data_IF_493811831946
#
_entry.id   IF_493811831946
#
_cell.length_a   1.000
_cell.length_b   1.000
_cell.length_c   1.000
_cell.angle_alpha   90.00
_cell.angle_beta   90.00
_cell.angle_gamma   90.00
#
_symmetry.space_group_name_H-M   'P 1'
#
loop_
_entity.id
_entity.type
_entity.pdbx_description
1 polymer ?
#
# COMPACT_ATOMS: atom_id res chain seq x y z
N UNK A 1 -6.23 11.46 -21.26
CA UNK A 1 -4.65 10.63 -21.17
C UNK A 1 -4.01 10.32 -20.20
N UNK A 2 -3.04 9.24 -19.98
CA UNK A 2 -2.28 9.09 -18.97
C UNK A 2 -0.75 9.74 -19.06
N UNK A 3 -0.22 10.10 -18.81
CA UNK A 3 1.28 10.59 -18.71
C UNK A 3 2.11 10.43 -18.53
N UNK A 4 1.92 9.51 -17.22
CA UNK A 4 3.40 8.30 -16.24
C UNK A 4 2.59 6.95 -15.91
N UNK A 5 3.49 5.92 -16.50
CA UNK A 5 2.98 4.36 -16.04
C UNK A 5 3.32 4.27 -14.28
N UNK A 6 2.80 3.45 -14.31
CA UNK A 6 2.85 2.71 -12.71
C UNK A 6 4.24 2.39 -12.03
N UNK A 7 5.04 3.23 -12.67
CA UNK A 7 6.29 2.32 -12.25
C UNK A 7 7.26 3.72 -10.87
N UNK A 8 7.60 3.29 -9.67
CA UNK A 8 7.99 3.83 -8.96
C UNK A 8 9.33 4.81 -9.52
N UNK A 9 9.73 3.60 -10.76
CA UNK A 9 11.28 4.44 -11.43
C UNK A 9 10.97 5.29 -12.30
N UNK A 10 9.71 5.52 -12.77
CA UNK A 10 9.23 6.73 -13.90
C UNK A 10 8.97 7.93 -12.86
N UNK A 11 8.11 7.20 -11.73
CA UNK A 11 7.45 8.65 -10.79
C UNK A 11 9.37 9.39 -9.87
N UNK A 12 10.25 8.71 -9.92
CA UNK A 12 11.01 9.53 -8.85
C UNK A 12 11.81 10.26 -9.99
N UNK A 13 11.70 9.95 -11.68
CA UNK A 13 12.22 10.88 -12.83
C UNK A 13 11.53 12.66 -12.51
N UNK A 14 10.43 12.74 -11.69
CA UNK A 14 9.37 13.73 -11.86
C UNK A 14 9.63 14.74 -10.46
N UNK A 15 9.18 15.94 -10.46
CA UNK A 15 9.00 16.52 -9.74
C UNK A 15 7.41 16.83 -9.11
N UNK A 16 6.86 16.19 -8.25
CA UNK A 16 5.79 16.10 -7.73
C UNK A 16 5.31 16.60 -6.51
N UNK A 17 6.71 17.70 -6.19
CA UNK A 17 6.50 18.39 -4.63
C UNK A 17 5.34 19.60 -5.36
N UNK A 18 4.37 19.38 -3.67
CA UNK A 18 3.14 20.41 -3.94
C UNK A 18 2.29 19.92 -4.74
N UNK A 19 2.30 18.54 -5.37
CA UNK A 19 1.30 18.82 -6.57
C UNK A 19 0.42 17.75 -6.43
N UNK A 20 -1.09 17.83 -7.08
CA UNK A 20 -1.88 16.76 -6.89
C UNK A 20 -1.16 16.06 -8.09
N UNK A 21 -1.60 14.40 -7.33
CA UNK A 21 -1.57 13.27 -8.07
C UNK A 21 -2.86 12.51 -8.24
N UNK A 22 -3.55 12.52 -9.45
CA UNK A 22 -4.24 12.02 -9.83
C UNK A 22 -3.89 10.32 -10.54
N UNK A 23 -3.78 9.35 -9.79
CA UNK A 23 -3.68 7.81 -10.01
C UNK A 23 -5.13 6.75 -10.20
N UNK A 24 -4.36 6.58 -11.71
CA UNK A 24 -5.91 5.02 -11.50
C UNK A 24 -5.36 3.91 -11.38
N UNK A 25 -5.83 3.14 -10.93
CA UNK A 25 -4.93 1.69 -10.74
C UNK A 25 -6.50 0.66 -10.25
N UNK A 26 -6.49 0.20 -11.48
CA UNK A 26 -7.51 -0.75 -11.22
C UNK A 26 -7.67 -2.14 -9.82
N UNK A 27 -6.44 -2.64 -9.32
CA UNK A 27 -7.04 -3.20 -8.13
C UNK A 27 -6.66 -2.67 -6.30
N UNK A 28 -6.21 -1.85 -6.73
CA UNK A 28 -6.66 -0.27 -5.67
C UNK A 28 -7.67 0.14 -5.69
N UNK A 29 -8.46 0.42 -6.59
CA UNK A 29 -9.75 1.12 -6.85
C UNK A 29 -10.95 -0.01 -6.49
N UNK A 30 -10.87 -1.19 -6.81
CA UNK A 30 -11.47 -2.51 -6.33
C UNK A 30 -11.32 -2.26 -4.62
N UNK A 31 -10.41 -2.27 -4.22
CA UNK A 31 -10.24 -2.48 -2.92
C UNK A 31 -10.80 -1.10 -2.03
N UNK A 32 -10.46 -0.22 -2.25
CA UNK A 32 -11.42 0.65 -1.83
C UNK A 32 -12.70 0.54 -1.34
N UNK A 33 -13.18 0.44 -3.16
CA UNK A 33 -14.48 0.63 -2.85
C UNK A 33 -15.40 -0.58 -2.13
N UNK A 34 -14.67 -2.01 -2.27
CA UNK A 34 -15.06 -2.86 -1.29
C UNK A 34 -15.20 -2.89 0.13
N UNK A 35 -14.12 -2.48 0.75
CA UNK A 35 -13.74 -2.09 2.01
C UNK A 35 -14.41 -0.36 2.48
N UNK A 36 -15.25 0.23 1.56
CA UNK A 36 -16.07 1.43 2.29
C UNK A 36 -16.70 1.69 3.76
N UNK A 37 -17.00 0.43 4.47
CA UNK A 37 -17.23 0.50 5.90
C UNK A 37 -17.00 0.44 6.97
N UNK A 38 -15.25 0.09 6.39
CA UNK A 38 -14.09 -0.13 7.44
C UNK A 38 -13.72 1.34 8.02
N UNK A 39 -14.01 1.04 9.31
CA UNK A 39 -13.84 2.80 9.69
C UNK A 39 -12.46 3.34 9.81
N UNK A 40 -11.22 2.75 9.37
CA UNK A 40 -10.22 3.17 8.90
C UNK A 40 -9.64 2.29 8.30
N UNK A 41 -9.20 2.23 6.73
CA UNK A 41 -8.97 2.20 5.74
C UNK A 41 -7.07 2.60 5.77
N UNK A 42 -6.20 1.43 5.60
CA UNK A 42 -5.08 2.12 5.26
C UNK A 42 -4.42 0.89 4.14
N UNK A 43 -3.12 1.34 3.18
CA UNK A 43 -2.66 1.18 1.86
C UNK A 43 -1.47 0.72 2.68
N UNK A 44 -0.68 -0.28 1.99
CA UNK A 44 0.66 -1.13 2.32
C UNK A 44 0.91 -1.91 1.75
N UNK A 45 2.32 -1.67 1.50
CA UNK A 45 3.37 -2.08 0.38
C UNK A 45 4.37 -2.72 1.78
N UNK A 46 5.18 -3.37 0.82
CA UNK A 46 6.58 -3.56 1.85
C UNK A 46 7.71 -2.36 1.92
N UNK A 47 7.66 -1.59 0.89
CA UNK A 47 8.02 -0.16 1.44
C UNK A 47 7.76 0.49 2.56
N UNK A 48 6.66 0.33 2.88
CA UNK A 48 5.90 1.12 4.49
C UNK A 48 5.18 -0.06 5.41
N UNK A 49 5.18 -1.35 5.07
CA UNK A 49 4.72 -2.31 6.24
C UNK A 49 5.26 -1.98 7.85
N UNK A 50 6.72 -1.47 8.09
CA UNK A 50 6.73 -1.31 9.35
C UNK A 50 5.85 0.12 10.38
N UNK A 51 5.93 1.11 9.33
CA UNK A 51 5.39 2.45 9.77
C UNK A 51 3.64 2.38 9.99
N UNK A 52 2.92 0.81 9.09
CA UNK A 52 1.70 0.57 9.01
C UNK A 52 1.23 0.18 10.41
N UNK A 53 2.40 -1.44 10.44
CA UNK A 53 2.34 -2.08 11.70
C UNK A 53 2.16 -1.18 13.23
N UNK A 54 2.84 -0.01 13.11
CA UNK A 54 3.49 0.79 14.30
C UNK A 54 1.72 1.48 14.15
N UNK A 55 1.48 2.20 13.19
CA UNK A 55 -0.19 2.90 13.03
C UNK A 55 -1.48 1.79 13.66
N UNK A 56 -0.82 0.65 12.96
CA UNK A 56 -2.09 -0.33 13.37
C UNK A 56 -2.11 -0.44 15.08
N UNK A 57 -1.09 -0.90 15.68
CA UNK A 57 -0.63 -0.74 17.17
C UNK A 57 -1.19 0.17 18.01
N UNK A 58 -0.97 1.70 17.74
CA UNK A 58 -1.27 3.04 17.84
C UNK A 58 -2.94 2.70 17.96
N UNK A 59 -3.68 2.52 16.94
CA UNK A 59 -4.95 2.59 16.57
C UNK A 59 -5.84 1.31 17.33
N UNK A 60 -4.97 0.66 17.50
CA UNK A 60 -5.70 -0.64 18.32
C UNK A 60 -6.95 -1.36 18.55
N UNK A 61 -7.26 -1.16 17.05
CA UNK A 61 -8.54 -2.30 16.49
C UNK A 61 -8.87 -3.06 17.43
N UNK A 62 -10.19 -3.33 17.40
CA UNK A 62 -10.76 -4.41 17.85
C UNK A 62 -11.00 -5.47 17.02
N UNK A 63 -11.10 -5.30 15.12
CA UNK A 63 -11.15 -5.95 14.37
C UNK A 63 -9.81 -5.35 13.37
N UNK A 64 -9.26 -6.22 12.78
CA UNK A 64 -7.98 -5.81 12.07
C UNK A 64 -8.22 -7.26 10.45
N UNK A 65 -8.73 -6.60 9.29
CA UNK A 65 -8.67 -7.20 8.07
C UNK A 65 -7.71 -7.01 7.39
N UNK A 66 -6.67 -8.03 7.11
CA UNK A 66 -5.64 -7.76 5.60
C UNK A 66 -6.03 -8.30 4.46
N UNK A 67 -6.28 -7.73 3.46
CA UNK A 67 -6.34 -8.18 2.26
C UNK A 67 -5.62 -8.07 1.23
N UNK A 68 -4.83 -9.46 1.01
CA UNK A 68 -3.86 -9.49 -0.17
C UNK A 68 -5.04 -9.22 -1.70
N UNK A 69 -4.69 -8.45 -2.27
CA UNK A 69 -5.63 -7.39 -3.32
C UNK A 69 -5.39 -8.55 -4.68
N UNK A 70 -4.42 -9.41 -4.84
CA UNK A 70 -3.88 -10.29 -6.12
C UNK A 70 -3.82 -8.96 -7.05
N UNK A 71 -4.06 -9.66 -8.55
CA UNK A 71 -3.65 -9.15 -10.08
C UNK A 71 -5.11 -8.78 -9.98
N UNK A 72 -5.22 -7.56 -10.33
CA UNK A 72 -6.49 -6.78 -10.61
C UNK A 72 -7.82 -6.64 -9.69
N UNK A 73 -7.25 -7.41 -8.04
CA UNK A 73 -8.65 -7.80 -7.69
C UNK A 73 -9.35 -8.84 -7.62
N UNK A 74 -8.24 -9.75 -8.66
CA UNK A 74 -9.14 -11.46 -9.32
C UNK A 74 -8.36 -12.70 -8.88
N UNK A 75 -7.17 -12.71 -8.62
CA UNK A 75 -6.93 -13.76 -8.56
C UNK A 75 -5.54 -13.68 -7.77
N UNK A 76 -5.11 -14.63 -6.87
CA UNK A 76 -4.04 -14.83 -5.36
C UNK A 76 -2.78 -14.11 -6.57
N UNK A 77 -1.63 -13.38 -5.75
CA UNK A 77 -0.61 -12.71 -6.23
C UNK A 77 0.08 -12.68 -5.15
N UNK A 78 1.77 -13.89 -5.45
CA UNK A 78 2.83 -13.59 -4.47
C UNK A 78 2.86 -13.11 -3.80
N UNK A 79 3.32 -11.70 -4.55
CA UNK A 79 3.38 -10.42 -3.73
C UNK A 79 2.80 -10.12 -2.80
N UNK A 80 1.20 -9.80 -3.14
CA UNK A 80 0.40 -9.52 -2.03
C UNK A 80 0.17 -10.56 -0.69
N UNK A 81 0.34 -11.55 -0.83
CA UNK A 81 0.13 -12.87 -0.20
C UNK A 81 1.37 -12.54 0.76
N UNK A 82 2.73 -12.26 0.29
CA UNK A 82 4.28 -12.41 0.90
C UNK A 82 3.70 -11.03 1.96
N UNK A 83 3.25 -9.70 1.52
CA UNK A 83 3.45 -8.60 2.00
C UNK A 83 2.54 -8.62 2.87
N UNK A 84 0.99 -9.10 2.92
CA UNK A 84 0.02 -9.82 3.97
C UNK A 84 1.31 -10.48 5.15
N UNK A 85 1.63 -11.49 4.62
CA UNK A 85 1.94 -12.33 5.73
C UNK A 85 3.38 -11.41 6.83
N UNK A 86 4.15 -10.69 5.68
CA UNK A 86 5.35 -9.72 6.73
C UNK A 86 4.44 -8.96 7.12
N UNK A 87 3.45 -8.40 6.79
CA UNK A 87 2.53 -7.27 7.89
C UNK A 87 2.63 -7.77 8.89
N UNK A 88 1.61 -8.98 9.16
CA UNK A 88 1.62 -10.00 9.84
C UNK A 88 2.22 -10.07 11.02
N UNK A 89 3.39 -10.77 10.50
CA UNK A 89 4.95 -10.88 11.14
C UNK A 89 5.45 -9.81 12.03
N UNK A 90 5.24 -8.83 11.36
CA UNK A 90 5.95 -7.46 12.12
C UNK A 90 4.64 -6.83 13.22
N UNK A 91 3.51 -7.33 13.17
CA UNK A 91 2.53 -7.06 14.08
C UNK A 91 2.56 -7.89 14.92
N UNK A 92 2.87 -9.13 14.83
CA UNK A 92 3.43 -10.40 16.05
C UNK A 92 4.42 -10.13 16.57
N UNK A 93 5.13 -9.29 15.96
CA UNK A 93 6.74 -9.03 16.60
C UNK A 93 7.57 -10.38 16.57
N UNK A 94 7.28 -10.75 15.06
CA UNK A 94 7.92 -12.19 14.47
C UNK A 94 8.61 -12.10 13.71
N UNK A 95 9.53 -12.77 13.02
CA UNK A 95 10.88 -12.18 12.03
C UNK A 95 10.10 -13.02 11.28
N UNK A 96 10.56 -12.48 9.88
CA UNK A 96 10.01 -13.00 8.47
C UNK A 96 11.32 -12.70 7.27
N UNK A 97 11.57 -14.21 7.12
CA UNK A 97 12.53 -14.87 6.14
C UNK A 97 12.15 -14.11 4.63
N UNK A 98 12.14 -12.76 4.38
CA UNK A 98 12.02 -12.40 3.42
C UNK A 98 12.67 -12.61 2.32
N UNK A 99 14.39 -12.66 2.29
CA UNK A 99 15.48 -13.00 1.24
C UNK A 99 14.96 -14.57 0.32
N UNK A 100 14.20 -15.49 0.90
CA UNK A 100 13.70 -16.89 0.80
C UNK A 100 12.90 -16.65 -0.58
N UNK A 101 12.13 -15.70 -0.63
CA UNK A 101 11.52 -15.57 -1.80
C UNK A 101 11.91 -14.80 -3.11
N UNK A 102 12.45 -14.09 -2.95
CA UNK A 102 13.29 -13.63 -3.88
C UNK A 102 13.03 -14.27 -5.18
N UNK A 103 13.95 -15.12 -5.50
CA UNK A 103 13.82 -15.80 -6.67
C UNK A 103 12.43 -16.36 -7.28
N UNK A 104 11.58 -16.50 -6.29
CA UNK A 104 10.25 -17.20 -6.66
C UNK A 104 9.62 -15.85 -7.08
N UNK A 105 9.87 -14.57 -6.57
CA UNK A 105 8.90 -13.38 -7.12
C UNK A 105 9.63 -12.69 -8.16
N UNK A 106 11.18 -12.80 -8.47
CA UNK A 106 11.68 -12.87 -9.81
C UNK A 106 11.03 -13.80 -10.62
N UNK A 107 11.02 -14.82 -10.79
CA UNK A 107 10.44 -15.70 -11.79
C UNK A 107 8.97 -16.09 -12.01
N UNK A 108 7.83 -15.26 -11.01
CA UNK A 108 6.59 -15.14 -10.83
C UNK A 108 6.18 -13.71 -11.33
N UNK A 109 5.53 -12.82 -10.08
CA UNK A 109 5.18 -11.60 -10.64
C UNK A 109 6.03 -10.63 -11.06
N UNK A 110 7.09 -10.80 -10.41
CA UNK A 110 8.42 -9.82 -10.59
C UNK A 110 8.92 -9.59 -12.72
N UNK A 111 8.62 -10.86 -12.86
CA UNK A 111 8.55 -11.19 -14.40
C UNK A 111 8.80 -10.58 -15.70
N UNK A 112 7.65 -9.68 -15.72
CA UNK A 112 7.87 -8.33 -15.96
C UNK A 112 8.38 -6.97 -16.53
N UNK A 113 8.94 -6.58 -15.20
CA UNK A 113 10.90 -5.85 -15.00
C UNK A 113 11.72 -6.61 -15.64
N UNK A 114 11.49 -7.70 -16.25
CA UNK A 114 13.03 -8.44 -16.48
C UNK A 114 12.18 -8.64 -18.08
N UNK A 115 11.69 -8.51 -18.52
CA UNK A 115 10.97 -7.86 -20.23
C UNK A 115 11.35 -6.94 -20.69
N UNK A 116 11.28 -7.27 -22.04
CA UNK A 116 11.99 -5.84 -23.48
C UNK A 116 10.95 -4.54 -22.55
N UNK A 117 9.64 -4.40 -22.26
CA UNK A 117 9.00 -3.00 -22.29
C UNK A 117 9.41 -2.66 -21.03
N UNK A 118 11.10 -2.00 -20.97
CA UNK A 118 11.60 -1.08 -19.54
C UNK A 118 10.72 0.23 -19.41
N UNK A 119 9.86 0.74 -20.54
CA UNK A 119 9.18 1.80 -20.69
C UNK A 119 8.23 1.81 -19.17
N UNK A 120 7.25 0.68 -19.31
CA UNK A 120 6.17 0.13 -18.87
C UNK A 120 6.80 -0.21 -17.27
N UNK A 121 7.57 -1.23 -17.76
CA UNK A 121 8.07 -2.11 -16.08
C UNK A 121 9.90 -2.06 -16.43
N UNK A 122 10.36 -0.52 -15.59
CA UNK A 122 11.69 -0.54 -15.68
C UNK A 122 12.31 -1.84 -15.02
N UNK A 123 13.54 -2.41 -14.83
CA UNK A 123 13.86 -3.81 -14.21
C UNK A 123 14.18 -3.05 -12.96
N UNK A 124 14.56 -2.10 -12.23
CA UNK A 124 14.73 -1.02 -11.05
C UNK A 124 13.17 -1.32 -10.04
N UNK A 125 12.09 -1.32 -10.66
CA UNK A 125 11.04 -1.38 -10.15
C UNK A 125 10.85 -2.53 -9.43
N UNK A 126 11.58 -3.66 -9.54
CA UNK A 126 11.87 -4.98 -8.97
C UNK A 126 12.27 -5.31 -7.72
N UNK A 127 13.44 -4.65 -7.71
CA UNK A 127 14.37 -4.16 -6.15
C UNK A 127 13.13 -2.99 -5.50
N UNK A 128 12.68 -1.49 -6.02
CA UNK A 128 12.55 -0.52 -5.47
C UNK A 128 11.30 -1.23 -4.97
N UNK A 129 9.89 -2.21 -5.31
CA UNK A 129 8.75 -2.61 -5.22
C UNK A 129 9.26 -3.47 -3.62
N UNK A 130 10.05 -4.34 -3.47
CA UNK A 130 10.71 -5.36 -2.84
C UNK A 130 11.38 -4.68 -1.38
N UNK A 131 11.68 -3.43 -1.53
CA UNK A 131 12.26 -3.00 -0.85
C UNK A 131 11.96 -2.91 0.66
N UNK A 132 12.37 -3.29 1.47
CA UNK A 132 11.64 -3.27 3.23
C UNK A 132 11.74 -1.82 4.12
N UNK A 133 10.48 -1.23 4.10
CA UNK A 133 10.65 -0.18 5.08
C UNK A 133 11.30 1.04 4.70
N UNK A 134 11.64 1.47 3.11
CA UNK A 134 11.73 2.69 2.63
C UNK A 134 11.14 3.73 3.34
N UNK A 135 9.73 3.86 3.77
CA UNK A 135 9.12 5.13 3.89
C UNK A 135 8.62 4.61 5.52
N UNK A 136 9.22 5.55 6.51
CA UNK A 136 8.27 5.97 7.98
C UNK A 136 6.76 6.26 7.79
N UNK A 137 6.19 6.42 6.83
CA UNK A 137 4.69 6.59 7.28
C UNK A 137 3.89 5.48 6.50
N UNK A 138 2.52 5.42 7.29
CA UNK A 138 1.24 4.83 6.61
C UNK A 138 0.86 5.59 5.45
N UNK A 139 0.32 5.01 4.93
CA UNK A 139 -1.40 5.83 4.12
C UNK A 139 -2.27 5.34 4.33
N UNK A 140 -3.13 6.33 4.81
CA UNK A 140 -4.56 6.39 5.00
C UNK A 140 -5.20 6.61 4.12
N UNK A 141 -6.41 5.86 3.78
CA UNK A 141 -7.58 5.80 2.27
C UNK A 141 -8.44 6.48 2.74
N UNK A 142 -9.26 7.19 2.41
CA UNK A 142 -10.32 8.24 2.52
C UNK A 142 -11.53 7.79 1.23
N UNK A 143 -12.56 6.87 1.31
CA UNK A 143 -13.11 6.66 0.44
C UNK A 143 -14.09 8.62 0.17
N UNK A 144 -14.08 8.67 -1.13
CA UNK A 144 -15.30 9.91 -1.68
C UNK A 144 -16.35 9.35 -2.45
N UNK A 145 -16.01 8.08 -2.43
CA UNK A 145 -17.29 7.59 -3.32
C UNK A 145 -16.90 7.27 -4.91
N UNK A 146 -16.40 8.10 -5.14
CA UNK A 146 -15.98 7.80 -7.04
C UNK A 146 -14.34 8.18 -6.71
N UNK A 147 -14.00 8.23 -6.20
CA UNK A 147 -12.63 8.33 -6.08
C UNK A 147 -11.99 8.38 -4.52
N UNK A 148 -10.31 7.65 -4.33
CA UNK A 148 -10.10 7.84 -2.83
C UNK A 148 -9.03 8.88 -2.63
N UNK A 149 -8.60 9.51 -1.39
CA UNK A 149 -7.98 10.51 -1.25
C UNK A 149 -6.52 9.50 -0.67
N UNK A 150 -5.72 9.24 -0.73
CA UNK A 150 -4.42 8.84 0.03
C UNK A 150 -3.77 9.96 0.54
N UNK A 151 -3.35 9.81 1.84
CA UNK A 151 -2.57 10.70 2.85
C UNK A 151 -1.51 9.94 3.63
N UNK A 152 -0.23 10.84 3.19
CA UNK A 152 0.69 10.17 4.29
C UNK A 152 0.44 10.72 5.46
N UNK A 153 0.27 10.00 6.60
CA UNK A 153 0.97 10.25 8.31
C UNK A 153 1.84 10.40 8.82
N UNK A 154 2.43 11.10 9.17
CA UNK A 154 3.80 10.84 10.04
C UNK A 154 3.05 9.75 11.46
N UNK A 155 3.88 8.78 12.06
CA UNK A 155 3.43 7.84 12.98
C UNK A 155 2.67 9.04 14.35
N UNK A 156 3.36 9.79 14.47
CA UNK A 156 3.67 10.73 15.89
C UNK A 156 2.16 11.59 15.49
N UNK A 157 1.59 11.86 14.15
CA UNK A 157 0.39 13.12 13.92
C UNK A 157 -0.83 12.15 13.94
N UNK A 158 -0.66 11.16 14.23
CA UNK A 158 -2.23 9.80 14.15
C UNK A 158 -2.93 10.09 15.23
N UNK A 159 -3.00 11.02 16.48
CA UNK A 159 -3.72 11.05 17.75
C UNK A 159 -4.89 11.81 16.99
N UNK A 160 -4.46 13.04 16.29
CA UNK A 160 -5.23 14.24 15.83
C UNK A 160 -6.26 13.70 14.43
N UNK A 161 -5.43 13.34 13.69
CA UNK A 161 -5.85 12.99 12.31
C UNK A 161 -7.12 11.63 12.64
N UNK A 162 -6.81 10.63 13.36
CA UNK A 162 -7.69 9.50 13.74
C UNK A 162 -9.02 9.99 14.26
N UNK A 163 -8.35 10.67 15.58
CA UNK A 163 -9.95 11.25 16.48
C UNK A 163 -10.49 12.35 15.63
N UNK A 164 -10.44 12.88 14.59
CA UNK A 164 -11.48 13.65 13.52
C UNK A 164 -11.90 12.93 12.63
N UNK A 165 -11.36 11.69 12.33
CA UNK A 165 -12.22 11.31 11.06
C UNK A 165 -12.90 9.80 11.87
N UNK A 166 -13.05 9.58 12.93
CA UNK A 166 -13.81 8.55 14.23
C UNK A 166 -15.13 9.94 14.39
N UNK A 167 -15.16 11.24 14.94
CA UNK A 167 -15.64 11.78 14.99
C UNK A 167 -16.45 12.15 13.44
N UNK A 168 -16.33 12.53 13.02
CA UNK A 168 -16.94 12.84 12.04
C UNK A 168 -17.82 10.68 10.94
N UNK A 169 -17.50 10.02 11.63
CA UNK A 169 -17.71 9.01 11.10
C UNK A 169 -19.26 8.35 12.22
N UNK A 170 -18.90 8.67 13.63
CA UNK A 170 -19.75 8.52 14.66
C UNK A 170 -21.06 9.76 13.63
N UNK A 171 -22.30 9.44 13.78
CA UNK A 171 -23.30 10.49 13.77
C UNK A 171 -23.54 10.99 15.00
N UNK A 172 -23.87 12.30 15.26
CA UNK A 172 -24.41 12.91 16.50
C UNK A 172 -25.41 12.12 16.35
N UNK A 173 -25.75 12.34 17.95
CA UNK A 173 -26.89 11.71 18.56
C UNK A 173 -28.00 12.39 17.73
#
# INVERSE_FOLDING_TARGET
HYTIPNSPTRVQELNLRDRMVIHRTTAGGVGVKRYKEADILLAVSFVNAKATAEAIAQINPSQLKVIPMGHEGKTPTLEDDLCASYLRALIEGKSFAFDHFIEELREGPGKCFFGTDQNQYPREDFDQCLALNTFAFPIFVENRGDFAILRMSDPVSLDASISSTITRRIPSP
#
